data_IF_931216400425
#
_entry.id   IF_931216400425
#
_cell.length_a   1.000
_cell.length_b   1.000
_cell.length_c   1.000
_cell.angle_alpha   90.00
_cell.angle_beta   90.00
_cell.angle_gamma   90.00
#
_symmetry.space_group_name_H-M   'P 1'
#
loop_
_entity.id
_entity.type
_entity.pdbx_description
1 polymer ?
#
# COMPACT_ATOMS: atom_id res chain seq x y z
N UNK A 1 0.14 -27.85 -10.59
CA UNK A 1 -0.39 -27.16 -9.30
C UNK A 1 -1.33 -26.05 -10.01
N UNK A 2 -2.38 -25.57 -8.95
CA UNK A 2 -3.16 -24.60 -9.48
C UNK A 2 -2.34 -23.79 -8.49
N UNK A 3 -1.66 -23.06 -8.74
CA UNK A 3 -0.97 -22.03 -7.80
C UNK A 3 -1.97 -20.76 -7.66
N UNK A 4 -2.33 -20.48 -6.41
CA UNK A 4 -3.76 -19.53 -6.56
C UNK A 4 -2.80 -18.36 -6.34
N UNK A 5 -3.05 -17.37 -7.38
CA UNK A 5 -2.28 -16.06 -7.56
C UNK A 5 -3.30 -14.79 -7.07
N UNK A 6 -2.97 -13.96 -5.98
CA UNK A 6 -3.17 -12.91 -5.65
C UNK A 6 -3.47 -12.14 -6.95
N UNK A 7 -4.46 -11.63 -7.38
CA UNK A 7 -4.98 -10.75 -8.51
C UNK A 7 -4.48 -9.22 -8.31
N UNK A 8 -5.32 -9.20 -7.01
CA UNK A 8 -4.99 -7.68 -6.26
C UNK A 8 -4.71 -7.36 -5.08
N UNK A 9 -3.98 -6.58 -4.52
CA UNK A 9 -3.50 -6.00 -3.27
C UNK A 9 -5.11 -4.75 -2.24
N UNK A 10 -5.49 -4.87 -1.71
CA UNK A 10 -6.38 -3.44 -1.03
C UNK A 10 -5.39 -2.72 -0.37
N UNK A 11 -6.04 -1.10 -0.87
CA UNK A 11 -5.19 -0.27 -0.46
C UNK A 11 -6.22 0.75 0.38
N UNK A 12 -5.88 1.27 1.51
CA UNK A 12 -7.01 1.72 2.30
C UNK A 12 -7.06 3.19 2.27
N UNK A 13 -7.93 3.72 2.11
CA UNK A 13 -7.58 5.51 1.71
C UNK A 13 -7.90 6.19 2.95
N UNK A 14 -7.78 5.77 4.02
CA UNK A 14 -8.29 6.34 5.33
C UNK A 14 -6.52 5.95 6.34
N UNK A 15 -6.40 5.03 5.92
CA UNK A 15 -4.84 4.34 7.05
C UNK A 15 -3.87 5.07 5.70
N UNK A 16 -3.86 5.41 4.65
CA UNK A 16 -2.78 5.60 3.57
C UNK A 16 -2.52 6.99 3.75
N UNK A 17 -4.15 7.91 3.52
CA UNK A 17 -3.68 9.11 3.57
C UNK A 17 -3.84 9.93 4.93
N UNK A 18 -4.85 9.47 5.53
CA UNK A 18 -4.95 10.21 7.13
C UNK A 18 -4.17 9.84 8.24
N UNK A 19 -3.53 8.01 7.57
CA UNK A 19 -2.84 7.43 8.78
C UNK A 19 -1.81 7.62 8.68
N UNK A 20 -0.59 7.22 9.60
CA UNK A 20 0.99 7.68 9.40
C UNK A 20 1.94 7.18 8.00
N UNK A 21 1.67 6.87 6.79
CA UNK A 21 2.07 6.57 6.03
C UNK A 21 2.29 7.60 5.02
N UNK A 22 1.50 8.83 4.92
CA UNK A 22 1.68 9.84 4.41
C UNK A 22 2.25 10.77 5.11
N UNK A 23 2.50 10.47 6.49
CA UNK A 23 3.21 11.68 7.53
C UNK A 23 4.55 10.84 7.46
N UNK A 24 4.82 9.55 7.28
CA UNK A 24 6.38 9.22 7.66
C UNK A 24 7.24 9.08 6.82
N UNK A 25 6.79 9.35 5.20
CA UNK A 25 7.20 8.87 4.15
C UNK A 25 6.84 9.94 3.34
N UNK A 26 7.77 10.46 2.74
CA UNK A 26 8.04 10.76 1.15
C UNK A 26 7.41 10.45 0.18
N UNK A 27 7.54 10.78 -1.28
CA UNK A 27 6.94 10.53 -2.43
C UNK A 27 7.76 9.35 -3.17
N UNK A 28 9.00 9.05 -2.61
CA UNK A 28 10.05 8.05 -3.09
C UNK A 28 9.64 6.68 -2.20
N UNK A 29 9.71 7.06 -1.15
CA UNK A 29 9.36 5.72 -0.17
C UNK A 29 8.16 5.34 0.04
N UNK A 30 7.04 6.38 0.03
CA UNK A 30 6.22 5.51 -0.76
C UNK A 30 5.76 4.91 -2.07
N UNK A 31 6.79 5.10 -2.93
CA UNK A 31 6.52 4.74 -4.09
C UNK A 31 7.52 2.84 -3.64
N UNK A 32 8.61 2.94 -3.10
CA UNK A 32 8.92 1.74 -2.88
C UNK A 32 8.03 0.90 -1.48
N UNK A 33 7.19 1.57 -1.16
CA UNK A 33 6.64 0.66 -0.21
C UNK A 33 5.33 0.01 -0.56
N UNK A 34 4.85 0.64 -1.93
CA UNK A 34 3.53 0.28 -2.23
C UNK A 34 3.98 -0.85 -3.43
N UNK A 35 5.50 -1.09 -3.98
CA UNK A 35 6.05 -2.16 -4.94
C UNK A 35 6.34 -3.36 -3.90
N UNK A 36 7.00 -2.99 -2.86
CA UNK A 36 7.14 -3.62 -1.88
C UNK A 36 5.59 -4.73 -1.41
N UNK A 37 4.69 -4.06 -0.91
CA UNK A 37 3.20 -4.96 -0.86
C UNK A 37 2.83 -5.43 -1.76
N UNK A 38 3.20 -5.18 -3.44
CA UNK A 38 2.71 -5.58 -4.75
C UNK A 38 3.68 -7.17 -4.67
N UNK A 39 4.93 -7.26 -4.69
CA UNK A 39 5.95 -7.96 -4.38
C UNK A 39 5.27 -8.88 -3.43
N UNK A 40 5.06 -8.47 -2.49
CA UNK A 40 4.45 -9.31 -1.40
C UNK A 40 3.64 -10.47 -1.48
N UNK A 41 2.57 -9.72 -2.29
CA UNK A 41 1.47 -10.54 -2.75
C UNK A 41 1.72 -12.00 -3.79
N UNK A 42 3.17 -11.98 -4.23
CA UNK A 42 3.27 -13.01 -5.03
C UNK A 42 3.31 -14.02 -4.35
N UNK A 43 3.20 -15.64 -5.05
CA UNK A 43 2.94 -16.77 -4.60
C UNK A 43 4.72 -16.99 -3.98
N UNK A 44 5.53 -18.42 -3.74
CA UNK A 44 4.53 -18.90 -2.86
C UNK A 44 4.66 -18.74 -1.13
N UNK A 45 4.65 -17.26 -1.02
CA UNK A 45 4.58 -16.96 0.64
C UNK A 45 4.43 -15.68 0.75
N UNK A 46 2.91 -15.52 0.67
CA UNK A 46 2.52 -14.12 0.50
C UNK A 46 2.45 -13.28 2.27
N UNK A 47 2.93 -11.69 1.85
CA UNK A 47 3.60 -10.64 3.33
C UNK A 47 4.74 -11.16 3.32
N UNK A 48 5.56 -11.98 2.19
CA UNK A 48 7.44 -11.95 2.17
C UNK A 48 7.69 -11.20 0.83
N UNK A 49 8.17 -10.77 0.87
CA UNK A 49 9.15 -10.44 -0.45
C UNK A 49 10.37 -11.19 -0.49
N UNK A 50 10.20 -12.37 -1.13
CA UNK A 50 11.50 -13.27 -1.48
C UNK A 50 11.85 -14.06 -3.30
N UNK A 51 12.76 -13.94 -3.53
CA UNK A 51 13.20 -14.67 -4.89
C UNK A 51 12.50 -16.25 -5.07
N UNK A 52 13.58 -16.87 -4.18
CA UNK A 52 13.16 -18.19 -3.65
C UNK A 52 13.64 -18.87 -2.68
N UNK A 53 12.73 -19.30 -2.38
CA UNK A 53 13.04 -20.68 -0.98
C UNK A 53 13.65 -19.77 0.51
N UNK A 54 12.88 -19.32 0.51
CA UNK A 54 13.54 -18.52 1.54
C UNK A 54 14.39 -17.36 1.69
N UNK A 55 15.17 -17.03 0.23
CA UNK A 55 15.86 -15.95 0.11
C UNK A 55 15.35 -14.68 -0.79
N UNK A 56 15.89 -13.99 0.12
CA UNK A 56 15.30 -12.29 -0.28
C UNK A 56 16.31 -11.76 -1.36
N UNK A 57 16.09 -10.63 -1.80
CA UNK A 57 16.64 -10.48 -3.05
C UNK A 57 17.78 -9.44 -2.21
N UNK A 58 18.77 -8.86 -2.70
CA UNK A 58 19.44 -7.95 -2.64
C UNK A 58 19.41 -6.79 -2.73
N UNK A 59 20.04 -5.25 -2.00
CA UNK A 59 19.31 -4.19 -1.95
C UNK A 59 19.39 -4.04 -3.71
N UNK A 60 20.25 -4.29 -4.67
CA UNK A 60 20.90 -3.92 -5.96
C UNK A 60 20.13 -4.61 -7.09
N UNK A 61 19.49 -5.84 -6.52
CA UNK A 61 18.82 -6.79 -7.20
C UNK A 61 17.43 -6.11 -6.82
N UNK A 62 16.99 -5.44 -5.50
CA UNK A 62 15.56 -4.68 -5.88
C UNK A 62 15.69 -3.49 -6.96
N UNK A 63 16.78 -2.84 -6.38
CA UNK A 63 17.06 -1.72 -7.77
C UNK A 63 16.76 -1.65 -8.73
N UNK A 64 17.34 -3.06 -9.32
CA UNK A 64 17.01 -3.35 -10.61
C UNK A 64 15.54 -4.10 -10.82
N UNK A 65 14.86 -4.13 -10.03
CA UNK A 65 13.79 -4.98 -10.48
C UNK A 65 12.63 -3.94 -10.61
N UNK A 66 12.72 -3.08 -9.34
CA UNK A 66 12.07 -1.53 -9.35
C UNK A 66 12.67 0.10 -10.27
N UNK A 67 13.81 -0.76 -11.28
CA UNK A 67 14.34 0.64 -11.69
C UNK A 67 14.21 1.65 -11.34
N UNK A 68 14.88 1.94 -9.90
CA UNK A 68 15.94 3.01 -8.63
C UNK A 68 17.04 3.02 -8.49
N UNK A 69 17.43 4.37 -8.26
CA UNK A 69 19.09 4.24 -7.60
C UNK A 69 18.91 3.31 -6.39
N UNK A 70 20.19 2.57 -6.45
CA UNK A 70 20.62 1.89 -5.40
C UNK A 70 20.22 2.70 -3.74
N UNK A 71 21.38 3.65 -4.18
CA UNK A 71 21.21 4.40 -2.55
C UNK A 71 19.89 4.73 -1.76
N UNK A 72 19.05 5.11 -3.01
CA UNK A 72 17.80 5.95 -2.92
C UNK A 72 16.82 4.84 -2.14
N UNK A 73 17.11 3.42 -2.81
CA UNK A 73 16.27 2.46 -2.42
C UNK A 73 16.75 1.79 -1.02
N UNK A 74 18.26 2.17 -0.59
CA UNK A 74 18.60 1.46 0.66
C UNK A 74 18.27 2.98 1.64
N UNK A 75 18.39 4.04 1.39
CA UNK A 75 17.43 4.92 2.18
C UNK A 75 15.68 4.64 2.74
N UNK A 76 15.21 4.38 1.73
CA UNK A 76 14.09 3.92 1.60
C UNK A 76 13.45 2.86 2.70
N UNK A 77 14.51 1.82 2.09
CA UNK A 77 14.07 0.43 2.89
C UNK A 77 14.59 0.97 4.26
N UNK A 78 15.73 1.68 4.83
CA UNK A 78 16.28 1.80 5.99
C UNK A 78 14.87 2.55 6.94
N UNK A 79 14.36 3.22 6.02
CA UNK A 79 13.03 4.42 6.90
C UNK A 79 11.90 3.42 7.26
N UNK A 80 11.87 2.67 6.24
CA UNK A 80 10.50 1.36 6.26
C UNK A 80 10.52 0.60 7.40
N UNK A 81 11.89 0.50 7.61
CA UNK A 81 12.51 -0.54 8.76
C UNK A 81 11.86 0.26 9.93
N UNK A 82 12.84 1.36 9.86
CA UNK A 82 12.64 2.52 11.40
C UNK A 82 11.35 2.43 11.86
N UNK A 83 10.37 2.88 10.66
CA UNK A 83 8.62 3.14 11.20
C UNK A 83 8.19 1.63 11.43
N UNK A 84 8.75 0.66 11.44
CA UNK A 84 7.73 -0.23 11.51
C UNK A 84 7.28 -1.07 10.55
N UNK A 85 7.26 -0.14 9.19
CA UNK A 85 6.34 -1.10 8.44
C UNK A 85 7.15 -2.41 7.20
N UNK A 86 8.56 -2.72 7.13
CA UNK A 86 8.77 -3.81 7.46
C UNK A 86 10.12 -4.39 8.51
N UNK A 87 9.93 -5.59 8.11
CA UNK A 87 11.04 -6.41 9.09
C UNK A 87 12.17 -7.24 8.01
N UNK A 88 13.22 -6.99 8.19
CA UNK A 88 14.80 -7.65 7.18
C UNK A 88 14.44 -8.54 8.17
N UNK A 89 14.56 -10.17 7.51
CA UNK A 89 14.75 -11.57 8.06
C UNK A 89 16.16 -11.68 7.60
N UNK A 90 16.45 -13.01 8.27
CA UNK A 90 17.69 -13.96 7.05
C UNK A 90 17.31 -13.92 6.04
N UNK A 91 18.80 -13.95 5.71
CA UNK A 91 19.13 -14.00 3.68
C UNK A 91 18.25 -13.26 3.61
N UNK A 92 17.92 -11.89 3.67
CA UNK A 92 17.31 -10.80 2.99
C UNK A 92 16.28 -10.90 2.73
N UNK A 93 15.05 -11.79 3.50
CA UNK A 93 14.29 -11.83 3.17
C UNK A 93 13.01 -10.32 3.76
N UNK A 94 12.01 -9.85 2.89
CA UNK A 94 11.70 -9.02 3.66
C UNK A 94 9.86 -9.00 3.79
N UNK A 95 9.76 -9.00 5.37
CA UNK A 95 8.71 -9.37 5.71
C UNK A 95 7.49 -8.28 6.01
N UNK A 96 6.15 -8.02 5.51
CA UNK A 96 5.40 -7.06 5.42
C UNK A 96 5.10 -6.81 7.10
N UNK A 97 5.38 -6.33 8.10
CA UNK A 97 4.86 -6.26 9.31
C UNK A 97 3.01 -6.46 9.77
N UNK A 98 2.31 -5.41 9.02
CA UNK A 98 0.96 -5.75 8.89
C UNK A 98 0.26 -5.91 7.74
N UNK A 99 0.41 -7.43 7.13
CA UNK A 99 0.30 -7.70 6.20
C UNK A 99 -1.51 -8.36 6.08
N UNK A 100 -1.95 -8.70 6.92
CA UNK A 100 -3.18 -9.06 7.23
C UNK A 100 -3.98 -8.17 7.28
N UNK A 101 -3.71 -7.12 7.26
CA UNK A 101 -4.28 -5.83 6.90
C UNK A 101 -4.97 -5.65 5.59
N UNK A 102 -4.12 -5.66 4.98
CA UNK A 102 -4.21 -5.94 3.22
C UNK A 102 -4.71 -6.87 2.29
N UNK A 103 -5.08 -8.18 3.16
CA UNK A 103 -5.83 -9.38 3.02
C UNK A 103 -7.77 -9.25 3.29
N UNK A 104 -7.86 -8.99 4.16
CA UNK A 104 -9.12 -8.79 4.56
C UNK A 104 -10.40 -8.59 3.70
N UNK A 105 -10.52 -9.68 2.72
CA UNK A 105 -11.61 -10.14 2.46
C UNK A 105 -11.88 -11.70 1.65
N UNK A 106 -11.28 -12.94 2.38
CA UNK A 106 -11.62 -14.09 1.95
C UNK A 106 -12.19 -14.82 3.48
N UNK A 107 -11.13 -14.93 4.54
CA UNK A 107 -12.23 -15.52 5.56
C UNK A 107 -13.82 -15.14 6.55
N UNK A 108 -14.16 -13.67 5.79
CA UNK A 108 -15.63 -13.46 6.51
C UNK A 108 -16.59 -14.14 5.63
N UNK A 109 -16.10 -14.03 4.38
CA UNK A 109 -17.42 -14.97 3.45
C UNK A 109 -17.24 -16.39 3.36
N UNK A 110 -16.21 -16.72 4.16
CA UNK A 110 -16.02 -18.57 3.79
C UNK A 110 -16.75 -18.91 5.52
N UNK A 111 -16.75 -17.82 6.37
CA UNK A 111 -17.79 -18.20 7.77
C UNK A 111 -19.08 -17.74 7.54
N UNK A 112 -19.99 -17.09 6.52
CA UNK A 112 -21.12 -16.84 6.27
C UNK A 112 -21.57 -17.74 5.57
N UNK A 113 -21.21 -18.70 4.73
CA UNK A 113 -21.32 -19.61 3.44
C UNK A 113 -21.80 -20.92 3.95
N UNK A 114 -21.62 -21.18 5.32
CA UNK A 114 -22.20 -22.46 5.83
C UNK A 114 -23.30 -22.46 6.57
N UNK A 115 -24.17 -21.13 6.82
CA UNK A 115 -25.80 -21.11 7.68
C UNK A 115 -26.27 -20.27 6.43
N UNK A 116 -27.02 -20.82 5.98
CA UNK A 116 -28.28 -20.66 5.35
C UNK A 116 -27.79 -19.95 3.22
N UNK A 117 -28.00 -21.19 2.65
CA UNK A 117 -28.98 -21.16 1.21
C UNK A 117 -30.18 -21.01 1.40
N UNK A 118 -30.14 -19.93 0.97
CA UNK A 118 -31.86 -19.39 0.66
C UNK A 118 -31.51 -18.96 -0.84
N UNK A 119 -32.26 -19.63 -2.14
CA UNK A 119 -32.21 -19.28 -3.02
C UNK A 119 -32.45 -17.74 -3.59
N UNK A 120 -31.69 -17.05 -3.97
CA UNK A 120 -32.24 -15.48 -4.97
C UNK A 120 -31.24 -15.46 -5.91
N UNK A 121 -31.60 -14.96 -6.99
CA UNK A 121 -30.33 -14.30 -7.98
C UNK A 121 -30.41 -13.06 -7.90
N UNK A 122 -29.79 -12.26 -7.27
CA UNK A 122 -29.28 -10.74 -7.57
C UNK A 122 -27.65 -10.53 -6.94
N UNK A 123 -27.07 -10.03 -8.13
CA UNK A 123 -25.54 -9.68 -7.64
C UNK A 123 -26.04 -8.20 -6.90
N UNK A 124 -25.67 -8.11 -6.04
CA UNK A 124 -25.63 -6.42 -5.16
C UNK A 124 -24.72 -6.83 -3.90
N UNK A 125 -23.37 -6.60 -4.07
CA UNK A 125 -22.46 -6.55 -3.25
C UNK A 125 -22.03 -4.90 -2.74
N UNK A 126 -22.62 -4.47 -2.55
CA UNK A 126 -21.93 -2.51 -2.32
C UNK A 126 -23.57 -2.07 -1.23
N UNK A 127 -23.58 -1.38 -0.30
CA UNK A 127 -24.16 -0.63 0.24
C UNK A 127 -24.26 0.56 -0.58
N UNK A 128 -25.56 1.23 -1.57
CA UNK A 128 -25.74 2.16 -1.76
C UNK A 128 -25.97 3.33 -0.91
N UNK A 129 -24.42 3.83 -0.40
CA UNK A 129 -24.96 4.96 0.20
C UNK A 129 -25.05 6.39 -0.55
N UNK A 130 -26.11 7.04 -0.23
CA UNK A 130 -26.40 8.44 -0.87
C UNK A 130 -25.43 9.46 -0.46
N UNK A 131 -24.51 9.54 -1.21
CA UNK A 131 -23.86 10.45 -1.27
C UNK A 131 -24.29 12.02 -2.45
N UNK A 132 -24.91 12.42 -1.27
CA UNK A 132 -25.37 14.23 -1.88
C UNK A 132 -23.76 14.57 -2.52
N UNK A 133 -24.33 15.21 -3.78
CA UNK A 133 -23.01 15.70 -4.87
C UNK A 133 -22.27 16.58 -3.92
N UNK A 134 -21.01 17.02 -3.43
CA UNK A 134 -20.75 17.67 -2.75
C UNK A 134 -19.42 18.39 -3.45
N UNK A 135 -19.43 19.70 -4.71
CA UNK A 135 -18.63 19.32 -5.68
C UNK A 135 -17.18 19.76 -5.47
N UNK A 136 -16.66 19.78 -6.20
CA UNK A 136 -14.56 20.14 -6.00
C UNK A 136 -14.67 21.39 -5.22
N UNK A 137 -15.59 22.60 -5.38
CA UNK A 137 -15.68 23.60 -5.35
C UNK A 137 -15.22 23.64 -3.49
N UNK A 138 -16.26 22.96 -3.41
CA UNK A 138 -16.51 22.89 -1.77
C UNK A 138 -15.33 22.24 -0.88
N UNK A 139 -14.24 21.67 -1.06
CA UNK A 139 -13.40 21.47 -0.39
C UNK A 139 -12.05 22.17 -0.42
N UNK A 140 -12.15 23.12 -1.37
CA UNK A 140 -10.97 24.24 -1.62
C UNK A 140 -11.57 25.29 -0.96
N UNK A 141 -12.68 25.52 -0.60
CA UNK A 141 -13.58 27.19 0.43
C UNK A 141 -13.59 26.86 1.71
N UNK A 142 -12.69 25.22 2.16
CA UNK A 142 -13.10 25.15 3.73
C UNK A 142 -11.34 24.68 4.09
N UNK A 143 -10.88 24.50 3.13
CA UNK A 143 -9.16 24.09 3.66
C UNK A 143 -8.63 25.57 4.77
N UNK A 144 -7.94 25.39 5.91
CA UNK A 144 -7.63 26.56 6.49
C UNK A 144 -6.07 27.12 5.67
N UNK A 145 -6.35 28.83 5.17
CA UNK A 145 -5.30 29.36 4.75
C UNK A 145 -4.37 29.66 5.80
N UNK A 146 -3.16 29.13 5.28
CA UNK A 146 -1.74 29.44 5.74
C UNK A 146 -1.39 30.65 5.13
N UNK A 147 -1.60 31.83 5.45
CA UNK A 147 -0.96 33.02 5.09
C UNK A 147 0.41 32.55 4.80
N UNK A 148 1.03 32.62 3.77
CA UNK A 148 2.66 32.96 3.50
C UNK A 148 2.35 33.92 2.97
N UNK A 149 3.47 35.46 3.47
CA UNK A 149 3.81 36.63 3.06
C UNK A 149 4.55 36.52 2.13
N UNK A 150 4.31 36.73 0.78
CA UNK A 150 5.06 36.74 -0.49
C UNK A 150 6.18 37.29 -0.87
N UNK A 151 7.58 36.96 -0.32
CA UNK A 151 8.58 37.67 -0.95
C UNK A 151 8.74 37.35 -2.19
N UNK A 152 8.76 38.32 -3.12
CA UNK A 152 8.96 38.21 -4.48
C UNK A 152 10.22 37.86 -4.77
N UNK A 153 11.10 37.52 -5.67
CA UNK A 153 12.37 37.40 -6.22
C UNK A 153 11.82 37.11 -8.26
N UNK A 154 11.78 38.34 -8.58
CA UNK A 154 12.01 38.64 -10.19
C UNK A 154 13.14 38.00 -10.47
N UNK A 155 13.16 37.18 -11.51
CA UNK A 155 14.34 37.40 -12.35
C UNK A 155 13.56 36.88 -13.87
N UNK A 156 13.33 37.97 -14.48
CA UNK A 156 13.25 37.48 -16.42
C UNK A 156 14.60 37.64 -16.89
N UNK A 157 14.79 36.86 -18.30
CA UNK A 157 15.76 36.67 -18.73
C UNK A 157 15.12 37.45 -20.10
#
# INVERSE_FOLDING_TARGET
MNVNRMKWIRLYVEEIFYGTTFEELNLEERGVWFSLLVMAGMPPNPGLVEMRSGKGYTVEMLADVLNCDVKRLKKALDKLKKVGKIEILDKNVIKITNWKSYQTEYQRYKKKSVGHISNDNSLDIYPKENIGHISNQDMLDNHPRVELEEDIYIYNN
#
